data_IF_871754063196
#
_entry.id   IF_871754063196
#
_cell.length_a   1.000
_cell.length_b   1.000
_cell.length_c   1.000
_cell.angle_alpha   90.00
_cell.angle_beta   90.00
_cell.angle_gamma   90.00
#
_symmetry.space_group_name_H-M   'P 1'
#
loop_
_entity.id
_entity.type
_entity.pdbx_description
1 polymer ?
#
# COMPACT_ATOMS: atom_id res chain seq x y z
N UNK A 1 2.40 -4.94 -17.15
CA UNK A 1 2.40 -5.95 -16.39
C UNK A 1 2.99 -5.19 -14.96
N UNK A 2 2.61 -5.96 -13.82
CA UNK A 2 2.91 -5.33 -12.76
C UNK A 2 4.54 -5.92 -12.73
N UNK A 3 5.09 -5.56 -11.15
CA UNK A 3 6.49 -5.68 -11.08
C UNK A 3 6.91 -6.06 -9.76
N UNK A 4 7.35 -7.08 -9.88
CA UNK A 4 7.69 -7.99 -8.30
C UNK A 4 8.77 -6.73 -7.52
N UNK A 5 8.13 -6.36 -5.92
CA UNK A 5 8.82 -5.56 -5.60
C UNK A 5 9.93 -5.84 -4.88
N UNK A 6 10.35 -7.32 -4.94
CA UNK A 6 12.01 -8.09 -4.60
C UNK A 6 12.49 -7.70 -5.72
N UNK A 7 12.58 -8.45 -6.59
CA UNK A 7 13.32 -8.40 -7.70
C UNK A 7 13.31 -7.63 -8.93
N UNK A 8 12.26 -6.87 -9.00
CA UNK A 8 11.86 -6.17 -10.38
C UNK A 8 11.99 -6.45 -10.95
N UNK A 9 10.94 -7.94 -11.82
CA UNK A 9 10.84 -8.73 -12.86
C UNK A 9 9.75 -8.54 -13.27
N UNK A 10 9.22 -8.37 -14.65
CA UNK A 10 7.71 -8.38 -14.87
C UNK A 10 7.36 -9.50 -14.31
N UNK A 11 5.84 -9.30 -13.90
CA UNK A 11 5.01 -10.62 -13.70
C UNK A 11 3.93 -10.54 -14.28
N UNK A 12 3.15 -11.56 -14.45
CA UNK A 12 1.89 -12.09 -15.19
C UNK A 12 0.88 -11.91 -14.09
N UNK A 13 -0.17 -10.73 -14.50
CA UNK A 13 -1.74 -10.78 -13.52
C UNK A 13 -2.13 -11.94 -12.55
N UNK A 14 -2.09 -12.82 -13.94
CA UNK A 14 -2.81 -14.61 -13.47
C UNK A 14 -1.58 -15.08 -12.67
N UNK A 15 -0.93 -14.43 -11.98
CA UNK A 15 0.18 -15.29 -10.94
C UNK A 15 -0.88 -15.66 -9.84
N UNK A 16 -0.33 -17.18 -9.31
CA UNK A 16 -1.05 -17.67 -8.17
C UNK A 16 -0.20 -16.80 -7.35
N UNK A 17 0.76 -16.19 -6.90
CA UNK A 17 1.66 -15.58 -6.19
C UNK A 17 1.49 -14.30 -5.60
N UNK A 18 0.11 -13.86 -5.02
CA UNK A 18 0.08 -12.27 -5.41
C UNK A 18 0.12 -12.07 -3.38
N UNK A 19 -0.35 -11.37 -2.79
CA UNK A 19 -0.42 -11.03 -1.54
C UNK A 19 -1.07 -9.65 -1.10
N UNK A 20 -2.17 -9.75 -0.62
CA UNK A 20 -2.87 -8.33 -0.20
C UNK A 20 -1.95 -7.94 1.11
N UNK A 21 -1.42 -6.75 1.03
CA UNK A 21 -0.61 -5.88 2.45
C UNK A 21 -1.39 -4.08 2.37
N UNK A 22 -1.65 -3.71 3.39
CA UNK A 22 -2.12 -2.44 3.69
C UNK A 22 -3.32 -1.80 1.97
N UNK A 23 -4.25 -2.89 1.97
CA UNK A 23 -5.25 -2.25 1.13
C UNK A 23 -4.56 -2.58 -0.65
N UNK A 24 -3.00 -2.86 -0.67
CA UNK A 24 -2.69 -2.97 -1.99
C UNK A 24 -2.22 -4.43 -2.38
N UNK A 25 -2.77 -5.00 -3.68
CA UNK A 25 -2.12 -6.10 -4.03
C UNK A 25 -0.62 -6.11 -4.94
N UNK A 26 -0.07 -7.21 -4.05
CA UNK A 26 1.40 -7.29 -4.93
C UNK A 26 1.26 -8.51 -5.48
N UNK A 27 2.15 -8.92 -6.65
CA UNK A 27 2.49 -9.68 -7.60
C UNK A 27 3.41 -10.01 -7.16
N UNK A 28 4.26 -11.63 -7.56
CA UNK A 28 5.29 -11.92 -7.23
C UNK A 28 5.72 -12.87 -8.19
N UNK A 29 6.83 -12.97 -8.65
CA UNK A 29 6.94 -14.02 -9.88
C UNK A 29 7.29 -15.48 -8.73
N UNK A 30 7.74 -15.62 -8.00
CA UNK A 30 7.75 -16.61 -7.23
C UNK A 30 7.43 -17.16 -5.75
N UNK A 31 7.66 -17.66 -5.19
CA UNK A 31 7.40 -18.24 -3.55
C UNK A 31 8.28 -17.67 -2.81
N UNK A 32 9.73 -17.51 -3.48
CA UNK A 32 10.75 -17.04 -2.77
C UNK A 32 10.93 -16.01 -2.64
N UNK A 33 10.24 -14.87 -3.90
CA UNK A 33 10.19 -13.70 -3.62
C UNK A 33 9.22 -13.22 -2.72
N UNK A 34 8.13 -14.25 -2.48
CA UNK A 34 6.76 -13.50 -1.70
C UNK A 34 7.26 -14.13 0.20
N UNK A 35 8.05 -14.85 0.02
CA UNK A 35 8.55 -14.95 1.43
C UNK A 35 9.87 -13.99 1.94
N UNK A 36 10.29 -13.44 1.30
CA UNK A 36 11.29 -12.20 1.52
C UNK A 36 10.74 -11.17 1.32
N UNK A 37 9.46 -11.05 0.72
CA UNK A 37 8.35 -9.80 0.85
C UNK A 37 8.34 -9.55 1.81
N UNK A 38 7.91 -10.53 2.70
CA UNK A 38 7.10 -11.02 3.74
C UNK A 38 8.74 -10.26 5.23
N UNK A 39 9.70 -11.13 4.89
CA UNK A 39 10.55 -10.57 5.51
C UNK A 39 11.02 -8.81 5.51
N UNK A 40 10.67 -8.19 4.55
CA UNK A 40 11.44 -7.17 4.16
C UNK A 40 9.62 -6.16 5.34
N UNK A 41 8.80 -6.54 5.26
CA UNK A 41 7.72 -6.25 5.68
C UNK A 41 7.75 -5.58 7.29
N UNK A 42 7.94 -6.59 7.98
CA UNK A 42 8.80 -6.83 9.07
C UNK A 42 9.18 -4.82 9.56
N UNK A 43 10.29 -4.56 8.66
CA UNK A 43 11.02 -2.96 8.44
C UNK A 43 10.64 -1.86 8.20
N UNK A 44 9.99 -1.75 7.37
CA UNK A 44 8.69 -0.40 6.67
C UNK A 44 7.53 -0.26 7.42
N UNK A 45 7.87 0.45 8.75
CA UNK A 45 6.93 1.66 8.77
C UNK A 45 5.94 2.26 8.13
N UNK A 46 4.83 2.34 8.40
CA UNK A 46 3.96 2.75 6.91
C UNK A 46 3.60 4.59 7.08
N UNK A 47 4.27 4.83 6.19
CA UNK A 47 3.56 6.23 6.24
C UNK A 47 2.17 6.39 5.58
N UNK A 48 1.17 6.73 6.58
CA UNK A 48 0.14 6.40 6.95
C UNK A 48 -0.12 7.87 6.59
N UNK A 49 -0.93 8.11 5.15
CA UNK A 49 -1.50 9.21 4.38
C UNK A 49 -2.68 9.72 5.18
N UNK A 50 -2.54 10.73 5.95
CA UNK A 50 -3.76 11.25 7.05
C UNK A 50 -4.17 12.16 5.76
N UNK A 51 -5.46 11.18 5.54
CA UNK A 51 -6.45 11.88 4.98
C UNK A 51 -7.44 12.61 6.02
N UNK A 52 -6.72 13.90 6.77
CA UNK A 52 -7.29 14.34 8.30
C UNK A 52 -7.45 15.97 7.80
N UNK A 53 -7.01 16.48 6.53
CA UNK A 53 -6.83 18.01 6.65
C UNK A 53 -8.07 18.68 5.71
N UNK A 54 -9.17 18.16 5.23
CA UNK A 54 -9.86 18.67 4.09
C UNK A 54 -11.01 19.02 5.13
N UNK A 55 -11.53 18.31 6.26
CA UNK A 55 -12.64 18.34 6.27
C UNK A 55 -13.15 19.43 7.84
N UNK A 56 -11.81 19.35 8.24
CA UNK A 56 -11.60 20.68 9.31
C UNK A 56 -12.41 21.93 9.03
N UNK A 57 -11.61 21.80 7.56
CA UNK A 57 -11.47 23.76 7.29
C UNK A 57 -12.98 24.39 7.17
N UNK A 58 -14.38 22.77 6.61
CA UNK A 58 -15.19 23.85 6.03
C UNK A 58 -16.23 23.97 7.33
N UNK A 59 -15.55 23.13 8.51
CA UNK A 59 -16.64 23.24 10.03
C UNK A 59 -16.25 24.95 10.31
N UNK A 60 -15.13 24.88 10.01
CA UNK A 60 -14.75 26.21 10.90
C UNK A 60 -15.14 27.28 10.31
N UNK A 61 -15.64 27.31 9.17
CA UNK A 61 -16.52 28.30 8.16
C UNK A 61 -17.91 28.46 8.12
N UNK A 62 -18.45 27.38 8.63
CA UNK A 62 -19.59 27.63 9.04
C UNK A 62 -20.36 27.59 10.51
N UNK A 63 -20.24 28.96 10.63
CA UNK A 63 -20.84 29.95 11.74
C UNK A 63 -21.11 29.46 13.23
N UNK A 64 -20.80 29.83 13.91
CA UNK A 64 -20.75 30.70 15.10
C UNK A 64 -19.68 31.55 15.85
N UNK A 65 -19.66 32.87 15.32
CA UNK A 65 -19.95 33.44 16.54
C UNK A 65 -21.24 35.09 16.47
N UNK A 66 -21.77 34.71 17.38
CA UNK A 66 -22.89 36.02 17.08
C UNK A 66 -24.07 36.66 15.90
#
# INVERSE_FOLDING_TARGET
>A
MPKDPVCGRDVDINTKWKLMYKNKAYHFCSEQCMREFGKKLSGKKEKKRDFHGTIIAIIRSLKFPC
#
